data_IF_497022446871
#
_entry.id   IF_497022446871
#
_cell.length_a   1.000
_cell.length_b   1.000
_cell.length_c   1.000
_cell.angle_alpha   90.00
_cell.angle_beta   90.00
_cell.angle_gamma   90.00
#
_symmetry.space_group_name_H-M   'P 1'
#
loop_
_entity.id
_entity.type
_entity.pdbx_description
1 polymer ?
#
# COMPACT_ATOMS: atom_id res chain seq x y z
N UNK A 1 16.40 -15.06 -14.14
CA UNK A 1 15.54 -14.53 -13.15
C UNK A 1 15.99 -13.46 -12.75
N UNK A 2 15.45 -12.95 -11.34
CA UNK A 2 15.24 -11.40 -10.92
C UNK A 2 16.77 -11.62 -10.66
N UNK A 3 17.64 -12.11 -10.01
CA UNK A 3 19.07 -11.88 -9.54
C UNK A 3 20.27 -11.93 -10.38
N UNK A 4 19.44 -12.64 -11.72
CA UNK A 4 20.64 -13.03 -12.47
C UNK A 4 21.52 -11.56 -12.81
N UNK A 5 22.69 -12.28 -12.99
CA UNK A 5 23.79 -10.98 -12.91
C UNK A 5 23.65 -9.69 -12.53
N UNK A 6 23.07 -9.64 -11.02
CA UNK A 6 22.87 -9.01 -9.95
C UNK A 6 23.34 -9.42 -8.64
N UNK A 7 24.38 -9.77 -8.51
CA UNK A 7 24.99 -10.50 -7.14
C UNK A 7 24.91 -9.80 -6.34
N UNK A 8 25.45 -8.61 -6.52
CA UNK A 8 25.78 -7.90 -5.56
C UNK A 8 24.17 -7.15 -4.38
N UNK A 9 23.84 -6.48 -5.49
CA UNK A 9 21.91 -6.74 -5.19
C UNK A 9 21.20 -7.27 -4.36
N UNK A 10 21.43 -8.61 -5.39
CA UNK A 10 20.61 -9.35 -4.54
C UNK A 10 21.36 -10.20 -2.91
N UNK A 11 22.59 -9.90 -2.42
CA UNK A 11 23.01 -10.53 -1.26
C UNK A 11 22.72 -9.44 -0.17
N UNK A 12 22.43 -7.54 -0.37
CA UNK A 12 21.92 -6.78 0.31
C UNK A 12 20.13 -6.69 0.33
N UNK A 13 19.62 -7.27 -0.40
CA UNK A 13 18.70 -7.71 -0.77
C UNK A 13 18.08 -8.59 0.12
N UNK A 14 18.73 -9.71 0.24
CA UNK A 14 18.36 -11.12 0.95
C UNK A 14 18.75 -10.98 2.16
N UNK A 15 20.03 -10.10 2.60
CA UNK A 15 20.22 -9.66 4.11
C UNK A 15 18.80 -8.60 4.09
N UNK A 16 18.49 -8.03 4.08
CA UNK A 16 17.48 -7.10 4.17
C UNK A 16 16.61 -7.71 4.32
N UNK A 17 15.81 -8.63 3.69
CA UNK A 17 14.84 -9.20 3.29
C UNK A 17 14.47 -10.32 4.70
N UNK A 18 15.95 -10.98 5.11
CA UNK A 18 16.01 -11.85 6.56
C UNK A 18 15.93 -10.68 7.68
N UNK A 19 16.43 -10.31 7.50
CA UNK A 19 16.17 -9.13 9.11
C UNK A 19 14.77 -8.62 8.98
N UNK A 20 14.15 -8.35 8.00
CA UNK A 20 13.10 -7.85 8.38
C UNK A 20 12.09 -8.99 8.77
N UNK A 21 12.04 -10.61 7.90
CA UNK A 21 11.28 -11.44 8.12
C UNK A 21 11.89 -11.71 9.67
N UNK A 22 13.09 -11.73 10.30
CA UNK A 22 13.07 -11.74 11.91
C UNK A 22 12.58 -10.80 12.88
N UNK A 23 12.73 -9.44 12.90
CA UNK A 23 12.16 -8.35 13.26
C UNK A 23 10.73 -8.94 13.15
N UNK A 24 10.17 -8.80 12.37
CA UNK A 24 8.45 -9.28 11.98
C UNK A 24 7.58 -10.64 12.77
N UNK A 25 8.75 -11.37 12.32
CA UNK A 25 8.77 -12.70 13.83
C UNK A 25 8.92 -12.25 15.05
N UNK A 26 10.20 -12.03 15.39
CA UNK A 26 10.55 -11.95 17.15
C UNK A 26 8.97 -10.39 17.96
N UNK A 27 8.62 -9.66 16.57
CA UNK A 27 7.81 -8.60 17.51
C UNK A 27 7.04 -9.28 17.61
N UNK A 28 5.82 -10.03 16.21
CA UNK A 28 4.33 -10.43 16.53
C UNK A 28 4.73 -11.89 17.90
N UNK A 29 5.62 -12.93 17.82
CA UNK A 29 5.44 -13.45 19.15
C UNK A 29 6.11 -13.16 20.49
N UNK A 30 6.20 -11.91 20.54
CA UNK A 30 6.18 -11.08 21.45
C UNK A 30 4.77 -10.39 21.78
N UNK A 31 3.69 -9.96 20.68
CA UNK A 31 3.09 -8.81 21.01
C UNK A 31 1.80 -9.45 20.53
N UNK A 32 1.52 -10.18 19.64
CA UNK A 32 0.04 -10.63 19.09
C UNK A 32 -1.07 -11.23 20.55
N UNK A 33 -0.35 -11.47 21.56
CA UNK A 33 -1.53 -11.63 22.55
C UNK A 33 -2.01 -10.78 22.87
N UNK A 34 -1.40 -9.35 23.14
CA UNK A 34 -1.63 -8.02 23.74
C UNK A 34 -1.41 -6.75 22.56
N UNK A 35 -1.75 -6.92 21.52
CA UNK A 35 -1.69 -6.18 20.53
C UNK A 35 -2.73 -6.23 19.33
N UNK A 36 -3.59 -5.86 19.47
CA UNK A 36 -4.44 -6.21 18.02
C UNK A 36 -3.77 -5.96 16.55
N UNK A 37 -2.96 -5.13 16.58
CA UNK A 37 -2.12 -4.68 15.45
C UNK A 37 -1.03 -5.82 14.83
N UNK A 38 -0.25 -6.36 16.00
CA UNK A 38 0.56 -7.34 15.99
C UNK A 38 0.01 -8.64 16.06
N UNK A 39 -1.39 -8.98 15.97
CA UNK A 39 -1.66 -10.41 16.10
C UNK A 39 -2.24 -10.50 14.56
N UNK A 40 -2.74 -9.16 13.59
CA UNK A 40 -3.50 -9.35 12.13
C UNK A 40 -2.12 -9.42 11.61
N UNK A 41 -0.75 -8.90 12.24
CA UNK A 41 0.75 -9.19 11.40
C UNK A 41 1.01 -10.65 11.39
N UNK A 42 0.57 -11.05 13.01
CA UNK A 42 0.44 -13.01 12.62
C UNK A 42 0.04 -13.40 11.87
N UNK A 43 -1.61 -13.09 12.05
CA UNK A 43 -2.09 -13.87 11.04
C UNK A 43 -1.84 -13.50 9.89
N UNK A 44 -1.47 -12.48 9.07
CA UNK A 44 -0.90 -12.32 7.74
C UNK A 44 0.39 -13.05 7.32
N UNK A 45 1.04 -13.11 8.65
CA UNK A 45 2.55 -14.12 8.42
C UNK A 45 2.22 -15.37 8.35
N UNK A 46 1.10 -16.13 9.04
CA UNK A 46 0.75 -17.27 8.79
C UNK A 46 0.04 -17.86 7.69
N UNK A 47 -0.44 -16.41 7.08
CA UNK A 47 -1.20 -17.13 5.82
C UNK A 47 0.08 -16.70 4.81
N UNK A 48 1.02 -16.37 4.44
CA UNK A 48 2.41 -16.37 4.19
C UNK A 48 2.72 -18.33 3.99
N UNK A 49 3.23 -18.52 5.20
CA UNK A 49 3.69 -19.68 5.73
C UNK A 49 3.20 -20.43 4.95
N UNK A 50 1.88 -20.33 4.99
CA UNK A 50 0.62 -21.85 4.47
C UNK A 50 0.83 -21.79 3.11
N UNK A 51 1.13 -20.47 2.20
CA UNK A 51 1.33 -20.55 1.48
C UNK A 51 2.84 -20.76 0.51
N UNK A 52 4.20 -20.59 1.30
CA UNK A 52 5.72 -20.84 0.84
C UNK A 52 5.43 -22.43 1.60
N UNK A 53 4.74 -23.01 2.11
CA UNK A 53 5.10 -24.79 2.29
C UNK A 53 4.31 -25.62 0.93
N UNK A 54 3.47 -24.53 0.67
CA UNK A 54 2.83 -25.32 -0.66
C UNK A 54 4.14 -24.96 -2.05
N UNK A 55 4.71 -23.86 -1.93
CA UNK A 55 5.64 -23.72 -2.91
C UNK A 55 6.50 -24.41 -3.30
N UNK A 56 6.89 -24.58 -1.59
CA UNK A 56 8.49 -25.94 -0.98
C UNK A 56 7.75 -27.27 -1.10
N UNK A 57 6.76 -27.33 -1.53
CA UNK A 57 5.92 -28.74 -1.52
C UNK A 57 6.22 -29.47 0.32
N UNK A 58 5.50 -29.02 1.01
CA UNK A 58 5.59 -29.42 2.82
C UNK A 58 4.39 -29.82 3.18
N UNK A 59 4.66 -30.55 3.62
CA UNK A 59 2.89 -30.96 4.06
C UNK A 59 2.69 -30.42 5.35
N UNK A 60 1.53 -29.84 5.51
CA UNK A 60 0.80 -28.27 6.80
C UNK A 60 1.00 -28.98 7.90
N UNK A 61 2.52 -28.23 8.59
CA UNK A 61 2.53 -28.23 10.08
C UNK A 61 2.47 -26.80 10.78
N UNK A 62 1.12 -26.85 11.87
CA UNK A 62 0.92 -25.89 12.47
C UNK A 62 1.49 -25.53 13.47
N UNK A 63 2.96 -26.09 13.66
CA UNK A 63 4.04 -25.86 14.44
C UNK A 63 4.95 -25.02 13.77
N UNK A 64 5.27 -25.16 12.69
CA UNK A 64 6.01 -24.25 11.54
C UNK A 64 6.31 -22.88 12.18
N UNK A 65 7.01 -22.38 12.22
CA UNK A 65 7.29 -20.74 11.51
C UNK A 65 8.24 -20.51 10.45
N UNK A 66 8.04 -19.36 9.53
CA UNK A 66 8.98 -18.80 8.21
C UNK A 66 10.06 -18.25 8.72
N UNK A 67 11.16 -19.37 8.92
CA UNK A 67 12.62 -18.40 9.65
C UNK A 67 13.32 -18.32 8.35
N UNK A 68 12.89 -18.36 7.47
CA UNK A 68 13.82 -17.99 5.92
C UNK A 68 13.03 -17.21 5.12
N UNK A 69 13.81 -16.36 4.14
CA UNK A 69 13.00 -15.86 2.34
C UNK A 69 12.36 -16.86 2.07
N UNK A 70 11.38 -16.72 1.68
CA UNK A 70 10.51 -17.76 0.56
C UNK A 70 10.32 -17.01 -0.63
N UNK A 71 9.87 -18.24 -1.83
CA UNK A 71 9.76 -17.66 -2.96
C UNK A 71 8.13 -17.13 -2.63
N UNK A 72 7.43 -17.14 -1.67
CA UNK A 72 6.41 -16.80 -1.20
C UNK A 72 5.85 -15.38 -1.14
N UNK A 73 7.64 -15.26 -0.35
CA UNK A 73 7.67 -13.53 0.40
C UNK A 73 8.16 -12.78 -0.88
N UNK A 74 8.94 -13.06 -1.97
CA UNK A 74 9.06 -12.72 -3.09
C UNK A 74 7.82 -11.94 -3.51
N UNK A 75 6.85 -12.83 -4.20
CA UNK A 75 5.97 -12.48 -4.58
C UNK A 75 4.94 -11.13 -4.10
N UNK A 76 4.74 -10.85 -2.76
CA UNK A 76 4.20 -10.25 -1.77
C UNK A 76 4.96 -8.71 -1.62
N UNK A 77 5.96 -8.72 -1.67
CA UNK A 77 7.01 -7.88 -2.18
C UNK A 77 7.38 -7.13 -2.91
N UNK A 78 6.71 -6.88 -4.00
CA UNK A 78 6.90 -6.37 -5.58
C UNK A 78 6.52 -5.00 -4.96
N UNK A 79 5.79 -4.35 -4.43
CA UNK A 79 5.70 -2.70 -4.02
C UNK A 79 7.32 -2.43 -3.70
N UNK A 80 7.56 -3.05 -2.69
CA UNK A 80 8.51 -2.81 -1.56
C UNK A 80 9.77 -2.52 -2.67
N UNK A 81 9.97 -3.95 -3.45
CA UNK A 81 11.26 -3.50 -4.29
C UNK A 81 11.45 -2.86 -5.21
N UNK A 82 10.29 -1.74 -5.69
CA UNK A 82 10.69 -0.01 -6.12
C UNK A 82 11.61 0.65 -5.54
N UNK A 83 11.67 1.02 -4.35
CA UNK A 83 12.64 1.25 -3.44
C UNK A 83 13.50 0.30 -3.38
N UNK A 84 13.57 -0.56 -2.89
CA UNK A 84 15.37 -1.43 -2.43
C UNK A 84 15.98 -2.10 -3.83
N UNK A 85 15.58 -1.51 -4.63
CA UNK A 85 16.08 -1.65 -6.06
C UNK A 85 17.43 -0.62 -6.16
N UNK A 86 16.54 0.63 -5.70
CA UNK A 86 17.48 1.80 -6.07
C UNK A 86 17.66 1.89 -4.91
N UNK A 87 17.52 1.68 -3.48
CA UNK A 87 18.59 2.05 -2.55
C UNK A 87 19.71 0.80 -2.19
N UNK A 88 19.71 -0.03 -3.41
CA UNK A 88 20.88 -1.08 -3.00
C UNK A 88 21.53 -1.38 -4.46
N UNK A 89 20.87 -0.51 -5.50
CA UNK A 89 22.05 -0.06 -6.20
C UNK A 89 22.19 -1.16 -7.54
N UNK A 90 20.88 -1.56 -7.33
CA UNK A 90 19.66 -2.51 -8.43
C UNK A 90 20.63 -2.40 -10.12
N UNK A 91 21.00 -2.49 -11.27
CA UNK A 91 21.42 -2.41 -12.42
C UNK A 91 20.26 -2.39 -13.28
N UNK A 92 19.80 -1.47 -13.64
CA UNK A 92 18.31 -1.26 -14.48
C UNK A 92 18.35 -2.14 -15.63
N UNK A 93 17.43 -2.78 -15.93
CA UNK A 93 17.13 -3.73 -16.66
C UNK A 93 15.68 -4.40 -16.80
N UNK A 94 15.16 -5.36 -17.77
CA UNK A 94 13.89 -5.50 -18.24
C UNK A 94 13.42 -6.68 -17.30
N UNK A 95 13.55 -6.78 -16.03
CA UNK A 95 13.43 -7.29 -14.96
C UNK A 95 12.88 -6.27 -13.67
N UNK A 96 13.65 -5.22 -13.59
CA UNK A 96 13.37 -4.27 -12.83
C UNK A 96 12.07 -3.58 -12.70
N UNK A 97 11.39 -3.52 -11.24
CA UNK A 97 10.48 -3.03 -10.99
C UNK A 97 10.23 -1.51 -10.80
N UNK A 98 11.50 -1.02 -10.50
CA UNK A 98 11.34 0.82 -11.17
C UNK A 98 11.21 1.30 -11.32
N UNK A 99 11.29 0.66 -13.19
CA UNK A 99 10.90 0.75 -14.57
C UNK A 99 9.78 1.62 -15.22
N UNK A 100 8.86 1.39 -14.51
CA UNK A 100 7.36 1.89 -14.97
C UNK A 100 6.72 2.86 -13.53
N UNK A 101 6.54 4.16 -13.73
CA UNK A 101 5.57 4.79 -12.76
C UNK A 101 4.09 3.95 -12.27
N UNK A 102 3.73 3.97 -11.29
CA UNK A 102 2.47 3.41 -10.93
C UNK A 102 1.55 4.12 -11.29
N UNK A 103 0.42 3.36 -10.83
CA UNK A 103 -1.25 4.00 -11.23
C UNK A 103 -1.67 5.27 -11.16
N UNK A 104 -2.74 5.43 -11.66
CA UNK A 104 -3.73 6.57 -12.01
C UNK A 104 -4.54 6.41 -11.39
N UNK A 105 -4.94 7.19 -10.28
CA UNK A 105 -6.41 7.26 -9.39
C UNK A 105 -7.60 7.97 -9.62
N UNK A 106 -8.70 8.25 -9.12
CA UNK A 106 -9.64 9.23 -9.54
C UNK A 106 -10.86 8.36 -8.20
N UNK A 107 -10.93 9.83 -7.46
CA UNK A 107 -12.41 9.97 -6.73
C UNK A 107 -13.48 10.91 -7.21
N UNK A 108 -14.69 10.94 -7.71
CA UNK A 108 -15.54 11.64 -8.25
C UNK A 108 -16.96 11.70 -7.59
N UNK A 109 -17.24 12.83 -6.98
CA UNK A 109 -18.67 12.82 -6.90
C UNK A 109 -19.49 13.42 -8.37
N UNK A 110 -20.28 12.77 -8.82
CA UNK A 110 -21.24 13.20 -9.34
C UNK A 110 -23.07 13.21 -9.13
N UNK A 111 -23.58 13.98 -10.39
CA UNK A 111 -24.79 14.62 -10.67
C UNK A 111 -25.29 15.62 -9.12
N UNK A 112 -24.87 16.48 -9.23
CA UNK A 112 -24.89 17.40 -7.87
C UNK A 112 -25.37 16.38 -6.37
N UNK A 113 -24.29 15.23 -6.24
CA UNK A 113 -24.23 14.69 -5.10
C UNK A 113 -24.74 13.34 -5.02
N UNK A 114 -25.74 13.01 -6.30
CA UNK A 114 -25.95 11.39 -6.91
C UNK A 114 -25.74 10.25 -6.49
N UNK A 115 -24.22 10.50 -6.69
CA UNK A 115 -23.69 9.18 -6.31
C UNK A 115 -21.64 9.92 -5.86
N UNK A 116 -21.00 8.79 -5.11
CA UNK A 116 -19.40 9.40 -5.64
C UNK A 116 -18.90 7.80 -5.96
N UNK A 117 -17.90 7.43 -7.14
CA UNK A 117 -17.41 6.79 -7.75
C UNK A 117 -15.37 6.72 -7.37
N UNK A 118 -15.08 6.00 -6.84
CA UNK A 118 -13.40 5.60 -7.12
C UNK A 118 -13.36 4.76 -8.01
N UNK A 119 -12.01 4.81 -8.77
CA UNK A 119 -11.57 4.21 -10.09
C UNK A 119 -9.70 4.19 -10.07
N UNK A 120 -9.77 3.26 -9.85
CA UNK A 120 -7.79 3.32 -9.65
C UNK A 120 -7.54 2.24 -11.22
N UNK A 121 -6.33 2.72 -11.99
CA UNK A 121 -5.79 2.05 -13.08
C UNK A 121 -4.60 1.97 -13.01
N UNK A 122 -4.12 0.35 -12.22
CA UNK A 122 -2.62 0.12 -12.50
C UNK A 122 -1.98 0.37 -13.57
N UNK A 123 -0.74 0.80 -13.27
CA UNK A 123 0.42 0.94 -14.45
C UNK A 123 1.32 0.26 -13.75
N UNK A 124 1.82 -0.62 -14.81
CA UNK A 124 2.66 -2.21 -14.66
C UNK A 124 2.96 -2.96 -15.86
N UNK A 125 4.33 -3.60 -15.55
CA UNK A 125 4.82 -4.60 -16.71
C UNK A 125 3.89 -5.37 -17.44
N UNK A 126 3.34 -5.09 -19.03
CA UNK A 126 2.64 -6.55 -19.66
C UNK A 126 3.19 -7.63 -19.12
N UNK A 127 4.56 -8.17 -18.52
CA UNK A 127 4.35 -9.51 -18.40
C UNK A 127 4.04 -9.92 -16.86
N UNK A 128 3.00 -8.95 -16.21
CA UNK A 128 1.94 -9.18 -14.99
C UNK A 128 0.65 -9.21 -15.28
N UNK A 129 0.35 -9.41 -16.40
CA UNK A 129 -1.17 -9.58 -16.74
C UNK A 129 -2.10 -10.64 -16.52
N UNK A 130 -1.23 -11.50 -15.95
CA UNK A 130 -1.82 -12.66 -14.94
C UNK A 130 -2.61 -12.33 -13.45
N UNK A 131 -3.55 -12.32 -14.37
CA UNK A 131 -4.66 -11.45 -13.43
C UNK A 131 -5.75 -11.88 -12.54
N UNK A 132 -6.20 -11.79 -10.93
CA UNK A 132 -7.28 -12.65 -10.15
C UNK A 132 -7.76 -11.67 -9.69
N UNK A 133 -9.40 -11.81 -9.60
CA UNK A 133 -9.86 -10.92 -8.83
C UNK A 133 -10.48 -11.95 -7.50
N UNK A 134 -10.16 -11.14 -6.16
CA UNK A 134 -9.92 -12.04 -4.76
C UNK A 134 -10.83 -11.54 -3.60
N UNK A 135 -11.90 -12.38 -3.08
CA UNK A 135 -12.35 -12.04 -1.96
C UNK A 135 -12.40 -12.98 -0.72
N UNK A 136 -11.39 -12.29 -0.23
CA UNK A 136 -11.22 -12.94 1.07
C UNK A 136 -11.91 -12.44 2.21
N UNK A 137 -12.69 -13.39 3.23
CA UNK A 137 -13.69 -13.72 4.02
C UNK A 137 -13.01 -14.62 5.26
N UNK A 138 -12.40 -14.37 5.89
CA UNK A 138 -11.75 -14.96 7.34
C UNK A 138 -12.76 -14.25 8.62
N UNK A 139 -12.90 -14.89 9.65
CA UNK A 139 -13.16 -14.87 10.90
C UNK A 139 -11.86 -14.74 12.11
N UNK A 140 -10.98 -14.22 11.47
CA UNK A 140 -10.09 -13.44 12.58
C UNK A 140 -11.11 -12.42 13.62
N UNK A 141 -9.85 -12.59 15.22
CA UNK A 141 -10.43 -12.02 15.95
C UNK A 141 -9.30 -10.94 15.93
N UNK A 142 -9.50 -9.92 16.64
CA UNK A 142 -8.39 -8.73 16.81
C UNK A 142 -7.44 -9.34 18.08
N UNK A 143 -7.90 -10.28 18.98
CA UNK A 143 -6.30 -10.80 19.84
C UNK A 143 -7.04 -12.39 19.78
N UNK A 144 -5.99 -13.43 20.34
CA UNK A 144 -6.21 -14.80 20.68
C UNK A 144 -6.96 -15.33 20.96
N UNK A 145 -7.76 -14.56 22.53
CA UNK A 145 -8.41 -15.06 23.62
C UNK A 145 -9.66 -14.15 23.66
N UNK A 146 -9.48 -13.19 22.91
CA UNK A 146 -11.04 -12.35 22.80
C UNK A 146 -12.16 -13.22 22.19
N UNK A 147 -12.85 -13.61 22.84
CA UNK A 147 -14.48 -14.64 22.03
C UNK A 147 -15.81 -13.35 21.87
N UNK A 148 -16.45 -13.26 21.09
CA UNK A 148 -17.41 -12.96 20.61
C UNK A 148 -17.87 -11.95 19.25
N UNK A 149 -18.90 -11.62 19.05
CA UNK A 149 -18.91 -10.90 17.50
C UNK A 149 -18.32 -9.58 17.27
N UNK A 150 -18.05 -9.00 18.58
CA UNK A 150 -17.64 -7.34 18.54
C UNK A 150 -15.68 -7.63 18.68
N UNK A 151 -15.45 -8.66 18.47
CA UNK A 151 -14.08 -8.95 18.32
C UNK A 151 -13.33 -9.69 17.20
N UNK A 152 -14.27 -9.71 16.70
CA UNK A 152 -14.08 -10.07 15.01
C UNK A 152 -13.56 -9.17 14.05
N UNK A 153 -12.49 -9.25 13.14
CA UNK A 153 -12.07 -7.93 12.42
C UNK A 153 -12.70 -7.50 11.63
N UNK A 154 -12.69 -5.96 11.46
CA UNK A 154 -14.14 -5.24 11.16
C UNK A 154 -13.86 -5.64 9.80
N UNK A 155 -12.78 -5.38 9.30
CA UNK A 155 -12.48 -5.64 7.49
C UNK A 155 -12.51 -7.36 7.31
N UNK A 156 -13.54 -8.22 8.09
CA UNK A 156 -13.36 -9.74 7.87
C UNK A 156 -13.40 -10.07 6.29
N UNK A 157 -14.25 -9.09 5.40
CA UNK A 157 -14.38 -9.67 4.19
C UNK A 157 -13.51 -8.51 3.20
N UNK A 158 -12.28 -8.52 2.60
CA UNK A 158 -11.63 -7.79 1.47
C UNK A 158 -11.82 -8.46 0.70
N UNK A 159 -12.20 -7.35 -0.41
CA UNK A 159 -12.26 -7.84 -1.77
C UNK A 159 -11.16 -7.19 -2.69
N UNK A 160 -10.83 -7.21 -4.04
CA UNK A 160 -9.66 -6.96 -4.23
C UNK A 160 -9.17 -7.45 -5.70
N UNK A 161 -8.22 -6.44 -6.82
CA UNK A 161 -7.68 -6.61 -7.65
C UNK A 161 -6.48 -7.21 -7.19
N UNK A 162 -5.81 -8.74 -8.11
CA UNK A 162 -4.71 -9.31 -7.60
C UNK A 162 -4.33 -10.00 -8.60
N UNK A 163 -3.33 -10.83 -8.10
CA UNK A 163 -2.40 -11.80 -9.12
C UNK A 163 -2.30 -12.96 -8.24
N UNK A 164 -1.52 -14.46 -9.46
CA UNK A 164 -1.87 -15.63 -8.57
C UNK A 164 -0.59 -15.57 -7.90
N UNK A 165 -0.17 -16.40 -6.44
CA UNK A 165 0.62 -15.92 -5.82
C UNK A 165 0.65 -14.90 -4.50
N UNK A 166 -0.16 -13.78 -5.01
CA UNK A 166 0.05 -12.59 -4.21
C UNK A 166 -0.83 -12.33 -2.67
N UNK A 167 -0.88 -12.33 -2.23
CA UNK A 167 -2.20 -12.50 -0.34
C UNK A 167 -2.58 -11.04 -0.79
N UNK A 168 -1.96 -9.89 -1.29
CA UNK A 168 -2.25 -8.66 -1.27
C UNK A 168 -2.71 -8.11 -2.79
N UNK A 169 -3.15 -6.92 -2.99
CA UNK A 169 -3.69 -6.44 -4.12
C UNK A 169 -2.25 -6.39 -4.98
N UNK A 170 -1.55 -5.83 -4.62
CA UNK A 170 -0.10 -5.08 -5.38
C UNK A 170 -0.41 -3.52 -6.59
N UNK A 171 -1.93 -3.33 -6.76
CA UNK A 171 -2.37 -2.81 -7.73
C UNK A 171 -1.99 -1.16 -6.83
N UNK A 172 -2.28 -0.77 -5.62
CA UNK A 172 -3.38 -1.46 -5.37
C UNK A 172 -4.96 -0.65 -5.24
N UNK A 173 -6.39 -1.52 -5.25
CA UNK A 173 -7.43 -1.47 -5.09
C UNK A 173 -8.20 -2.68 -3.86
N UNK A 174 -8.78 -1.70 -2.64
CA UNK A 174 -9.23 -2.53 -1.73
C UNK A 174 -10.31 -1.88 -1.55
N UNK A 175 -11.78 -3.35 -1.48
CA UNK A 175 -13.19 -3.22 -0.81
C UNK A 175 -13.10 -3.77 0.45
N UNK A 176 -13.55 -3.12 1.69
CA UNK A 176 -13.36 -3.92 2.77
C UNK A 176 -15.07 -4.13 3.44
N UNK A 177 -15.11 -5.03 4.06
CA UNK A 177 -16.32 -4.87 4.53
C UNK A 177 -17.23 -3.95 5.66
N UNK A 178 -16.11 -3.31 5.50
CA UNK A 178 -16.33 -1.83 7.00
C UNK A 178 -16.89 -0.60 5.80
N UNK A 179 -17.32 -1.02 4.54
CA UNK A 179 -17.42 0.58 4.02
C UNK A 179 -16.59 1.29 3.30
N UNK A 180 -15.33 1.11 3.86
CA UNK A 180 -14.37 1.31 3.35
C UNK A 180 -13.55 1.01 1.75
N UNK A 181 -13.46 1.85 1.00
CA UNK A 181 -12.59 1.64 0.26
C UNK A 181 -11.40 2.43 0.02
N UNK A 182 -10.15 1.34 -0.54
CA UNK A 182 -8.53 2.24 -0.27
C UNK A 182 -7.98 1.69 -1.40
N UNK A 183 -7.38 2.85 -2.03
CA UNK A 183 -6.66 2.57 -3.03
C UNK A 183 -5.16 3.47 -2.91
N UNK A 184 -3.55 3.55 -3.78
CA UNK A 184 -2.40 4.42 -4.15
C UNK A 184 -2.46 4.34 -5.26
N UNK A 185 -1.95 5.62 -4.99
CA UNK A 185 -0.88 5.41 -6.03
C UNK A 185 0.95 6.00 -5.67
N UNK A 186 1.91 5.20 -6.49
CA UNK A 186 3.38 5.42 -6.04
C UNK A 186 3.56 6.52 -6.37
N UNK A 187 4.30 7.54 -5.43
CA UNK A 187 4.97 8.60 -4.83
C UNK A 187 6.68 8.29 -5.38
N UNK A 188 7.18 8.91 -6.17
CA UNK A 188 8.28 8.96 -6.88
C UNK A 188 9.22 9.73 -5.46
N UNK A 189 10.29 8.54 -4.92
CA UNK A 189 11.43 9.31 -4.57
C UNK A 189 12.89 9.55 -5.26
N UNK A 190 13.12 10.48 -5.16
CA UNK A 190 14.60 10.71 -5.60
C UNK A 190 15.75 10.90 -5.33
N UNK A 191 15.28 11.46 -3.54
CA UNK A 191 16.43 11.78 -2.80
C UNK A 191 17.26 10.45 -2.34
N UNK A 192 18.45 10.48 -2.13
CA UNK A 192 18.86 9.44 -2.04
C UNK A 192 19.41 9.61 -0.89
N UNK A 193 19.52 10.58 -0.24
CA UNK A 193 19.45 10.43 1.43
C UNK A 193 18.44 9.56 2.72
N UNK A 194 17.50 9.43 1.37
CA UNK A 194 16.39 8.86 2.04
C UNK A 194 16.12 7.31 2.67
N UNK A 195 17.26 6.96 1.55
CA UNK A 195 17.56 5.04 1.52
C UNK A 195 18.37 5.29 2.68
N UNK A 196 19.06 6.10 3.52
CA UNK A 196 20.13 5.86 4.67
C UNK A 196 19.23 5.77 6.23
N UNK A 197 17.73 5.80 6.04
CA UNK A 197 16.21 5.84 6.63
C UNK A 197 15.93 4.77 6.78
N UNK A 198 16.21 3.67 5.90
CA UNK A 198 15.64 2.30 5.78
C UNK A 198 16.21 1.49 6.64
N UNK A 199 15.34 0.90 7.69
CA UNK A 199 15.62 0.11 8.67
C UNK A 199 14.73 -0.90 8.58
N UNK A 200 15.67 -2.47 8.48
CA UNK A 200 14.62 -3.57 7.99
C UNK A 200 14.25 -4.03 9.30
N UNK A 201 14.33 -3.40 10.55
CA UNK A 201 14.00 -3.59 11.72
C UNK A 201 12.93 -2.21 12.75
N UNK A 202 12.09 -1.62 11.64
CA UNK A 202 11.61 -0.60 12.32
C UNK A 202 10.39 -1.19 12.31
N UNK A 203 9.90 -1.57 11.01
CA UNK A 203 9.06 -2.17 10.66
C UNK A 203 8.57 -3.27 9.68
N UNK A 204 7.56 -4.07 9.54
CA UNK A 204 6.75 -4.75 8.60
C UNK A 204 6.96 -3.68 7.86
N UNK A 205 6.97 -4.71 6.05
CA UNK A 205 6.77 -3.80 4.75
C UNK A 205 5.60 -3.41 4.58
N UNK A 206 5.21 -2.55 3.78
CA UNK A 206 4.27 -2.38 3.07
C UNK A 206 2.85 -3.04 2.86
N UNK A 207 3.24 -4.39 2.53
CA UNK A 207 2.34 -5.13 1.93
C UNK A 207 1.62 -5.65 3.05
N UNK A 208 2.09 -6.17 4.52
CA UNK A 208 1.40 -5.99 5.38
C UNK A 208 0.92 -4.96 6.15
N UNK A 209 1.01 -4.04 6.10
CA UNK A 209 0.97 -3.11 6.96
C UNK A 209 -0.29 -2.29 6.54
N UNK A 210 -0.28 -2.36 4.94
CA UNK A 210 -1.79 -1.71 4.18
C UNK A 210 -2.46 -3.11 4.20
N UNK A 211 -2.42 -4.45 3.96
CA UNK A 211 -3.38 -5.54 4.70
C UNK A 211 -4.23 -5.30 6.19
N UNK A 212 -3.00 -5.21 6.93
CA UNK A 212 -3.44 -4.96 8.78
C UNK A 212 -4.27 -3.81 8.61
N UNK A 213 -4.17 -2.71 8.23
CA UNK A 213 -5.10 -1.28 7.98
C UNK A 213 -5.88 -1.33 7.72
N UNK A 214 -6.46 -2.02 6.49
CA UNK A 214 -7.52 -2.33 5.71
C UNK A 214 -8.20 -3.38 6.57
N UNK A 215 -8.01 -4.30 7.30
CA UNK A 215 -8.48 -5.62 8.15
C UNK A 215 -9.47 -4.46 9.75
N UNK A 216 -8.45 -3.52 10.04
CA UNK A 216 -8.94 -2.83 11.62
C UNK A 216 -9.65 -1.99 11.30
N UNK A 217 -9.32 -1.28 10.39
CA UNK A 217 -10.02 0.41 10.30
C UNK A 217 -11.09 0.15 10.38
N UNK A 218 -12.05 1.29 10.99
CA UNK A 218 -13.69 1.61 10.58
C UNK A 218 -13.95 2.88 10.14
N UNK A 219 -13.12 3.20 9.87
CA UNK A 219 -13.33 5.20 9.51
C UNK A 219 -11.63 5.24 8.36
N UNK A 220 -11.44 6.05 7.38
CA UNK A 220 -10.49 6.60 6.74
C UNK A 220 -9.42 7.18 7.92
N UNK A 221 -9.85 7.80 8.70
CA UNK A 221 -9.16 8.35 9.80
C UNK A 221 -8.10 7.20 10.62
N UNK A 222 -8.97 6.06 10.73
CA UNK A 222 -8.37 5.02 11.99
C UNK A 222 -7.40 4.21 10.86
N UNK A 223 -7.81 4.06 9.52
CA UNK A 223 -6.75 3.45 8.52
C UNK A 223 -5.68 4.01 8.56
N UNK A 224 -5.35 5.81 7.92
CA UNK A 224 -3.98 5.88 8.22
C UNK A 224 -3.66 5.94 9.44
N UNK A 225 -4.16 5.91 10.27
CA UNK A 225 -3.51 6.05 11.85
C UNK A 225 -2.80 4.70 11.89
N UNK A 226 -3.63 3.89 11.76
CA UNK A 226 -2.87 2.22 11.90
C UNK A 226 -1.83 2.48 10.61
N UNK A 227 -1.66 2.20 9.41
CA UNK A 227 -1.21 2.55 8.54
C UNK A 227 0.50 3.33 9.22
N UNK A 228 0.17 4.17 9.67
CA UNK A 228 1.25 5.45 9.90
C UNK A 228 1.80 4.43 11.44
N UNK A 229 1.34 3.63 12.16
CA UNK A 229 1.92 3.61 13.15
C UNK A 229 3.40 2.94 13.08
N UNK A 230 3.46 2.58 12.22
CA UNK A 230 4.92 2.07 11.81
C UNK A 230 5.32 2.55 10.64
N UNK A 231 6.36 2.84 9.87
CA UNK A 231 6.82 3.02 8.58
C UNK A 231 8.16 2.17 8.18
N UNK A 232 7.83 1.35 7.33
CA UNK A 232 9.26 0.55 6.40
C UNK A 232 10.05 2.10 5.50
N UNK A 233 9.07 2.78 5.22
CA UNK A 233 9.86 3.60 4.02
C UNK A 233 10.18 2.66 2.75
N UNK A 234 9.12 1.96 2.53
CA UNK A 234 9.30 0.86 1.26
C UNK A 234 7.79 1.18 0.75
N UNK A 235 7.46 0.87 -0.44
CA UNK A 235 6.35 1.23 -1.35
C UNK A 235 5.74 2.47 -1.05
N UNK A 236 6.43 3.61 -1.57
CA UNK A 236 6.18 5.11 -0.97
C UNK A 236 5.22 5.24 -1.86
N UNK A 237 3.50 5.43 -1.34
CA UNK A 237 2.19 5.68 -1.42
C UNK A 237 1.77 6.41 -1.03
N UNK A 238 0.86 7.65 -1.98
CA UNK A 238 -0.26 8.10 -1.58
C UNK A 238 -1.32 7.37 -1.80
N UNK A 239 -1.58 7.04 -0.69
CA UNK A 239 -3.07 6.34 0.04
C UNK A 239 -4.27 7.07 0.10
N UNK A 240 -5.64 6.53 -0.59
CA UNK A 240 -6.51 7.73 -0.78
C UNK A 240 -8.01 6.64 -0.31
N UNK A 241 -8.26 6.87 0.82
CA UNK A 241 -9.17 6.33 1.65
C UNK A 241 -10.27 6.69 2.13
N UNK A 242 -11.71 6.47 1.06
CA UNK A 242 -12.78 6.71 0.71
C UNK A 242 -14.01 5.66 1.99
N UNK A 243 -14.42 6.70 2.73
CA UNK A 243 -15.72 5.99 3.91
C UNK A 243 -17.01 5.96 3.27
N UNK A 244 -17.40 5.17 2.63
CA UNK A 244 -18.74 5.18 1.84
C UNK A 244 -19.65 4.72 2.80
N UNK A 245 -19.68 5.30 3.97
CA UNK A 245 -20.95 4.49 4.90
C UNK A 245 -21.02 6.22 5.39
N UNK A 246 -20.52 7.24 4.95
CA UNK A 246 -20.30 8.90 5.12
C UNK A 246 -21.53 9.41 4.16
N UNK A 247 -21.41 9.04 3.39
CA UNK A 247 -22.22 9.58 1.85
C UNK A 247 -23.60 9.10 1.80
N UNK A 248 -24.39 9.98 1.18
CA UNK A 248 -25.74 9.49 1.44
C UNK A 248 -26.12 10.39 -0.13
N UNK A 249 -26.72 9.89 -0.80
CA UNK A 249 -27.04 10.77 -2.06
C UNK A 249 -27.91 11.48 -2.13
N UNK A 250 -27.88 13.18 -2.67
CA UNK A 250 -28.28 13.79 -2.57
C UNK A 250 -27.97 14.96 -1.38
N UNK A 251 -26.60 14.70 -0.79
CA UNK A 251 -26.24 15.38 0.11
C UNK A 251 -24.94 15.99 -0.14
N UNK A 252 -24.55 16.92 0.50
CA UNK A 252 -22.85 17.68 0.64
C UNK A 252 -22.32 16.75 1.29
N UNK A 253 -21.25 16.40 0.41
CA UNK A 253 -20.20 15.05 0.69
C UNK A 253 -19.58 15.38 2.79
N UNK A 254 -19.97 15.08 3.41
CA UNK A 254 -19.18 15.42 4.98
C UNK A 254 -18.12 14.76 5.26
N UNK A 255 -17.74 16.34 6.06
CA UNK A 255 -16.28 15.37 6.86
C UNK A 255 -15.82 14.04 6.92
N UNK A 256 -14.20 14.03 6.76
CA UNK A 256 -14.17 12.34 7.30
C UNK A 256 -14.51 11.84 5.93
N UNK A 257 -15.14 11.96 4.79
CA UNK A 257 -15.39 11.01 3.83
C UNK A 257 -14.52 10.00 2.93
N UNK A 258 -13.23 11.17 2.91
CA UNK A 258 -12.27 10.83 1.60
C UNK A 258 -10.78 11.48 2.50
N UNK A 259 -9.89 10.49 3.30
CA UNK A 259 -8.35 10.92 4.28
C UNK A 259 -7.41 10.19 2.92
N UNK A 260 -6.34 11.11 2.50
CA UNK A 260 -5.48 11.36 2.46
C UNK A 260 -4.14 10.64 3.02
N UNK A 261 -3.06 9.83 2.86
CA UNK A 261 -1.90 9.15 3.72
C UNK A 261 -1.01 9.17 2.29
N UNK A 262 -0.01 10.09 2.79
CA UNK A 262 1.55 9.96 1.98
C UNK A 262 2.36 9.70 2.92
N UNK A 263 3.46 8.29 2.26
CA UNK A 263 4.84 8.16 3.07
C UNK A 263 5.93 8.17 2.02
N UNK A 264 7.34 8.68 2.85
CA UNK A 264 8.41 8.60 2.39
C UNK A 264 9.26 8.17 3.70
N UNK A 265 10.73 7.63 3.47
CA UNK A 265 10.97 7.49 4.57
C UNK A 265 11.18 7.93 5.82
N UNK A 266 10.99 7.17 6.63
CA UNK A 266 11.33 8.86 8.04
C UNK A 266 10.11 9.28 8.34
N UNK A 267 8.95 9.48 7.40
CA UNK A 267 7.91 10.78 7.34
C UNK A 267 6.66 9.95 6.76
N UNK A 268 5.49 9.94 7.80
CA UNK A 268 4.03 10.18 7.11
C UNK A 268 2.95 11.74 7.08
N UNK A 269 2.44 12.23 6.52
CA UNK A 269 1.31 12.59 6.12
C UNK A 269 0.41 12.53 5.94
N UNK A 270 -1.03 12.53 6.67
CA UNK A 270 -2.36 12.47 6.25
C UNK A 270 -3.20 13.58 6.66
N UNK A 271 -4.17 13.62 6.18
CA UNK A 271 -5.41 14.86 6.46
C UNK A 271 -6.35 14.60 5.87
N UNK A 272 -7.64 14.43 6.54
CA UNK A 272 -8.89 14.99 5.60
C UNK A 272 -9.21 15.63 4.26
N UNK A 273 -9.34 15.56 3.35
CA UNK A 273 -9.04 16.19 1.93
C UNK A 273 -10.48 16.35 1.50
N UNK A 274 -11.49 15.79 2.33
CA UNK A 274 -12.99 15.90 2.00
C UNK A 274 -14.03 17.62 1.36
N UNK A 275 -12.78 18.61 1.83
CA UNK A 275 -13.14 19.78 1.90
C UNK A 275 -12.77 20.35 -0.02
N UNK A 276 -11.86 19.76 -0.16
CA UNK A 276 -11.06 19.57 -1.40
C UNK A 276 -12.23 18.85 -2.43
N UNK A 277 -12.53 17.75 -1.97
CA UNK A 277 -13.20 16.65 -2.38
C UNK A 277 -14.72 17.45 -3.11
N UNK A 278 -15.36 18.20 -1.87
CA UNK A 278 -16.92 18.90 -1.92
C UNK A 278 -16.24 20.31 -2.88
N UNK A 279 -15.56 20.89 -2.80
CA UNK A 279 -15.45 21.95 -3.37
C UNK A 279 -15.04 22.04 -5.02
N UNK A 280 -14.34 20.97 -5.31
CA UNK A 280 -13.52 20.78 -6.48
C UNK A 280 -14.46 19.79 -7.34
N UNK A 281 -15.50 18.57 -6.77
CA UNK A 281 -16.02 17.51 -7.22
C UNK A 281 -15.27 16.67 -7.59
N UNK A 282 -13.67 16.03 -7.42
CA UNK A 282 -12.82 15.39 -7.33
C UNK A 282 -11.96 15.15 -6.53
N UNK A 283 -11.07 14.03 -6.98
CA UNK A 283 -9.35 13.99 -6.39
C UNK A 283 -8.83 13.55 -6.91
N UNK A 284 -7.24 13.57 -7.42
CA UNK A 284 -7.26 12.72 -8.82
C UNK A 284 -5.34 12.61 -8.07
N UNK A 285 -5.08 11.18 -8.46
CA UNK A 285 -3.42 10.66 -7.99
C UNK A 285 -3.24 10.36 -9.10
N UNK A 286 -1.80 10.48 -9.31
CA UNK A 286 -0.63 10.47 -10.59
C UNK A 286 0.89 10.52 -10.08
N UNK A 287 0.99 9.61 -9.21
CA UNK A 287 2.39 9.74 -8.45
C UNK A 287 3.32 10.67 -8.57
N UNK A 288 2.70 11.88 -8.14
CA UNK A 288 3.60 12.94 -7.60
C UNK A 288 2.28 13.17 -6.04
N UNK A 289 3.75 13.37 -4.72
CA UNK A 289 3.06 14.01 -3.55
C UNK A 289 2.37 15.45 -3.72
N UNK A 290 1.33 14.99 -2.92
CA UNK A 290 0.25 16.21 -2.67
C UNK A 290 0.97 16.71 -1.66
N UNK A 291 1.09 16.34 -0.01
CA UNK A 291 1.63 17.33 0.62
C UNK A 291 3.12 17.87 0.36
N UNK A 292 3.54 19.25 0.57
CA UNK A 292 4.06 19.84 0.32
C UNK A 292 5.81 19.96 0.85
N UNK A 293 5.36 18.91 2.14
CA UNK A 293 6.73 18.51 2.70
C UNK A 293 6.77 17.08 1.84
N UNK A 294 6.39 16.00 2.12
CA UNK A 294 6.69 14.94 1.01
C UNK A 294 7.21 15.19 -0.08
N UNK A 295 6.15 16.34 -1.18
CA UNK A 295 6.98 16.85 -2.33
C UNK A 295 8.30 17.22 -2.24
N UNK A 296 8.47 18.08 -1.08
CA UNK A 296 9.89 18.61 -0.84
C UNK A 296 10.77 17.53 -0.75
N UNK A 297 10.73 16.67 0.42
CA UNK A 297 11.65 15.75 1.13
C UNK A 297 12.19 14.83 -0.03
N UNK A 298 11.25 14.28 -1.21
CA UNK A 298 11.70 13.55 -2.15
C UNK A 298 12.33 14.35 -3.29
N UNK A 299 12.76 15.03 -2.69
CA UNK A 299 13.44 15.96 -4.23
C UNK A 299 12.79 16.19 -5.27
N UNK A 300 11.39 16.55 -5.14
CA UNK A 300 10.48 16.51 -6.58
C UNK A 300 11.10 18.02 -7.21
N UNK A 301 11.22 19.24 -6.16
CA UNK A 301 11.38 20.54 -6.50
C UNK A 301 12.74 20.57 -7.84
N UNK A 302 13.87 19.67 -7.34
CA UNK A 302 14.84 19.62 -8.15
C UNK A 302 14.48 18.95 -9.55
N UNK A 303 13.72 17.83 -9.58
CA UNK A 303 12.96 17.49 -10.62
C UNK A 303 12.10 18.22 -11.83
N UNK A 304 11.60 19.19 -11.21
CA UNK A 304 10.94 20.81 -11.75
C UNK A 304 11.50 21.23 -12.34
N UNK A 305 12.73 21.83 -11.36
CA UNK A 305 14.04 23.03 -11.87
C UNK A 305 14.64 21.71 -13.23
N UNK A 306 15.03 21.25 -13.48
CA UNK A 306 16.01 20.09 -14.12
C UNK A 306 14.76 20.11 -15.42
N UNK A 307 13.62 19.48 -14.99
CA UNK A 307 12.70 18.83 -16.46
C UNK A 307 11.15 19.47 -16.46
N UNK A 308 11.42 20.45 -15.94
CA UNK A 308 10.00 21.27 -15.62
C UNK A 308 8.73 20.57 -15.29
N UNK A 309 7.33 20.99 -15.98
CA UNK A 309 6.40 20.59 -15.63
C UNK A 309 5.88 19.70 -15.24
N UNK A 310 6.24 18.43 -15.77
CA UNK A 310 6.59 17.04 -16.08
C UNK A 310 6.30 16.58 -14.38
N UNK A 311 6.82 17.01 -13.30
CA UNK A 311 7.49 17.05 -12.45
C UNK A 311 6.61 17.48 -10.76
N UNK A 312 5.96 18.79 -11.87
CA UNK A 312 4.72 19.80 -10.98
C UNK A 312 3.81 18.76 -10.99
N UNK A 313 3.26 19.38 -9.41
CA UNK A 313 1.84 18.37 -8.88
C UNK A 313 0.75 18.71 -9.82
N UNK A 314 0.81 20.07 -10.26
CA UNK A 314 -0.69 20.93 -10.74
C UNK A 314 -0.41 21.16 -12.29
N UNK A 315 0.98 20.72 -12.78
CA UNK A 315 1.10 20.65 -14.31
C UNK A 315 1.28 19.72 -14.85
N UNK A 316 1.54 18.61 -13.84
CA UNK A 316 2.15 17.30 -14.49
C UNK A 316 1.02 16.92 -16.01
N UNK A 317 1.24 16.21 -16.98
CA UNK A 317 0.45 16.25 -17.65
C UNK A 317 -0.92 15.28 -17.46
N UNK A 318 -0.91 14.25 -16.24
CA UNK A 318 -1.81 13.90 -16.11
C UNK A 318 -3.20 14.93 -15.40
N UNK A 319 -2.42 15.50 -14.18
CA UNK A 319 -2.86 16.60 -13.64
C UNK A 319 -3.49 17.21 -14.74
N UNK A 320 -2.99 17.99 -15.86
CA UNK A 320 -4.14 18.89 -16.83
C UNK A 320 -5.11 17.83 -17.20
N UNK A 321 -4.60 16.21 -17.63
CA UNK A 321 -5.95 15.81 -18.37
C UNK A 321 -7.09 15.97 -17.45
N UNK A 322 -6.95 15.18 -15.97
CA UNK A 322 -8.03 15.63 -15.28
C UNK A 322 -8.62 16.35 -14.89
N UNK A 323 -7.98 17.29 -14.72
CA UNK A 323 -8.63 18.76 -14.43
C UNK A 323 -9.40 19.16 -15.45
N UNK A 324 -8.64 18.61 -17.29
CA UNK A 324 -9.96 18.93 -18.04
C UNK A 324 -10.86 18.57 -18.33
N UNK A 325 -10.62 17.09 -18.35
CA UNK A 325 -12.06 15.91 -18.55
C UNK A 325 -12.58 15.30 -16.79
N UNK A 326 -12.22 15.56 -16.07
CA UNK A 326 -13.00 15.07 -14.74
C UNK A 326 -14.70 15.29 -14.82
N UNK A 327 -14.89 16.11 -15.31
CA UNK A 327 -15.88 16.53 -15.49
C UNK A 327 -16.79 15.42 -16.77
N UNK A 328 -16.44 15.08 -17.94
CA UNK A 328 -17.32 13.56 -18.94
C UNK A 328 -17.40 12.94 -17.88
N UNK A 329 -17.00 12.62 -16.94
CA UNK A 329 -17.23 11.10 -16.02
C UNK A 329 -18.98 11.27 -15.17
#
# INVERSE_FOLDING_TARGET
HYCDNQTEFCAKLDDFMQKNLDYSRRTEEKLSSSDPYWNLVHLQMQQLLGLSDVFENITLDTTRTLTNVTRALYFNVVGDLIELEEAFGRVKDMHSFSLVPACSALVKVVGDYEDIYMAHSTWFQYRSMLRMQKKYTFPWHLGPDVVGTGSIVPGRTVTMSSYAGKLVSSDDFYLSSTGLAVMETSIENTNPDLWLLLDPEAAPLTWVRAMVATRMARSGREWADIFARVNSGTYNNQWMILDYKLFTPGKPVPNNTLWILEQMPGITRQDDITEILRNKTYWSSYNIAYFNDIFDISAQPQRVEEYGDYYSYDKAPRANIFRRDHVKV
#
